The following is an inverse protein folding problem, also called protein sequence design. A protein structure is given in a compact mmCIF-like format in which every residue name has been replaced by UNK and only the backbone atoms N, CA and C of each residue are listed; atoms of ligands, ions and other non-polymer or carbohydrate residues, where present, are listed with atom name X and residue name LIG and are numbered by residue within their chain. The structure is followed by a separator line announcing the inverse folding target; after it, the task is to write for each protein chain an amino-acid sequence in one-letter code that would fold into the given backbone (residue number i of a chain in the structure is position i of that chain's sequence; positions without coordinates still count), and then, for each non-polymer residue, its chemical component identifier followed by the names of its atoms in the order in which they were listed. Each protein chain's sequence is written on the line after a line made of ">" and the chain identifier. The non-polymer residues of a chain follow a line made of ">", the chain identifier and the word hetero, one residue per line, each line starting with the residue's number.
data_IF_678824733533
#
_entry.id   IF_678824733533
#
_cell.length_a   1.000
_cell.length_b   1.000
_cell.length_c   1.000
_cell.angle_alpha   90.00
_cell.angle_beta   90.00
_cell.angle_gamma   90.00
#
_symmetry.space_group_name_H-M   'P 1'
#
loop_
_entity.id
_entity.type
_entity.pdbx_description
1 polymer ?
#
# COMPACT_ATOMS: atom_id res chain seq x y z
N UNK A 1 -8.58 -4.40 -2.12
CA UNK A 1 -8.41 -6.08 -1.19
C UNK A 1 -9.38 -6.80 -2.08
N UNK A 2 -10.45 -6.97 -1.77
CA UNK A 2 -11.32 -7.48 -2.77
C UNK A 2 -11.40 -7.56 -4.23
N UNK A 3 -11.23 -6.82 -4.61
CA UNK A 3 -10.74 -6.71 -5.99
C UNK A 3 -9.38 -7.84 -6.05
N UNK A 4 -8.38 -7.88 -5.37
CA UNK A 4 -7.29 -8.58 -5.54
C UNK A 4 -7.64 -10.13 -5.36
N UNK A 5 -8.32 -10.47 -4.73
CA UNK A 5 -9.45 -11.79 -4.27
C UNK A 5 -10.03 -12.64 -5.15
N UNK A 6 -11.09 -11.52 -6.04
CA UNK A 6 -12.07 -11.27 -6.67
C UNK A 6 -11.27 -12.28 -8.53
N UNK A 7 -10.21 -10.71 -8.78
CA UNK A 7 -9.50 -10.97 -9.99
C UNK A 7 -8.60 -11.97 -10.08
N UNK A 8 -7.57 -12.32 -8.59
CA UNK A 8 -6.74 -13.18 -8.62
C UNK A 8 -6.81 -14.76 -8.29
N UNK A 9 -7.62 -14.78 -7.22
CA UNK A 9 -7.64 -16.29 -6.47
C UNK A 9 -8.81 -17.03 -7.03
N UNK A 10 -10.01 -16.53 -7.19
CA UNK A 10 -10.72 -16.70 -7.84
C UNK A 10 -10.90 -17.27 -9.27
N UNK A 11 -9.96 -16.89 -9.76
CA UNK A 11 -9.07 -17.32 -11.08
C UNK A 11 -8.51 -18.55 -10.67
N UNK A 12 -7.51 -18.63 -9.92
CA UNK A 12 -6.97 -20.00 -9.42
C UNK A 12 -7.83 -21.22 -9.42
N UNK A 13 -8.83 -20.40 -8.38
CA UNK A 13 -9.38 -21.70 -8.35
C UNK A 13 -10.75 -22.56 -9.27
N UNK A 14 -10.98 -21.77 -10.29
CA UNK A 14 -11.83 -21.90 -11.59
C UNK A 14 -11.37 -22.76 -12.68
N UNK A 15 -9.73 -23.47 -12.70
CA UNK A 15 -8.82 -24.17 -13.25
C UNK A 15 -8.97 -22.97 -14.85
N UNK A 16 -9.41 -21.93 -14.88
CA UNK A 16 -9.38 -21.18 -15.95
C UNK A 16 -8.08 -20.96 -16.65
N UNK A 17 -6.72 -21.61 -15.63
CA UNK A 17 -5.49 -21.50 -16.13
C UNK A 17 -5.13 -22.59 -17.56
N UNK A 18 -6.28 -23.50 -17.60
CA UNK A 18 -6.23 -24.43 -18.90
C UNK A 18 -6.32 -24.02 -19.56
N UNK A 19 -7.45 -22.67 -19.74
CA UNK A 19 -7.85 -22.56 -21.02
C UNK A 19 -6.60 -20.94 -21.60
N UNK A 20 -6.15 -20.76 -20.99
CA UNK A 20 -5.13 -19.82 -20.81
C UNK A 20 -4.00 -20.25 -21.49
N UNK A 21 -3.39 -21.33 -21.00
CA UNK A 21 -2.25 -22.05 -20.77
C UNK A 21 -2.30 -22.55 -22.72
N UNK A 22 -3.27 -22.71 -23.19
CA UNK A 22 -3.33 -23.23 -24.51
C UNK A 22 -2.81 -22.21 -25.96
N UNK A 23 -2.06 -21.30 -24.77
CA UNK A 23 -1.25 -20.11 -25.68
C UNK A 23 0.48 -20.17 -25.18
N UNK A 24 1.39 -20.65 -25.26
CA UNK A 24 2.67 -20.67 -24.67
C UNK A 24 3.18 -19.20 -24.11
N UNK A 25 2.05 -18.98 -23.47
CA UNK A 25 2.46 -17.15 -22.27
C UNK A 25 3.36 -17.45 -21.42
N UNK A 26 4.45 -16.67 -21.46
CA UNK A 26 5.60 -16.47 -20.32
C UNK A 26 4.41 -16.18 -18.59
N UNK A 27 4.98 -17.51 -18.08
CA UNK A 27 3.82 -16.78 -16.71
C UNK A 27 3.99 -15.83 -15.76
N UNK A 28 5.04 -15.13 -15.97
CA UNK A 28 5.57 -13.97 -15.61
C UNK A 28 4.52 -12.91 -16.08
N UNK A 29 4.34 -13.02 -17.42
CA UNK A 29 3.63 -11.82 -18.59
C UNK A 29 2.34 -11.87 -18.37
N UNK A 30 1.45 -12.94 -17.49
CA UNK A 30 0.10 -13.10 -16.57
C UNK A 30 -0.06 -12.17 -15.56
N UNK A 31 0.31 -12.59 -14.53
CA UNK A 31 1.08 -12.12 -13.29
C UNK A 31 1.12 -10.25 -13.31
N UNK A 32 2.22 -10.00 -14.02
CA UNK A 32 2.28 -8.66 -14.33
C UNK A 32 1.29 -7.75 -14.85
N UNK A 33 0.40 -8.49 -15.59
CA UNK A 33 -0.70 -7.80 -16.44
C UNK A 33 -1.98 -7.56 -15.72
N UNK A 34 -2.32 -8.59 -14.90
CA UNK A 34 -3.28 -8.77 -14.32
C UNK A 34 -2.66 -7.69 -12.92
N UNK A 35 -1.40 -7.49 -12.37
CA UNK A 35 -1.27 -6.51 -11.08
C UNK A 35 -1.31 -4.88 -12.09
N UNK A 36 -0.66 -4.71 -12.97
CA UNK A 36 -1.09 -3.58 -14.06
C UNK A 36 -2.43 -3.26 -14.00
N UNK A 37 -3.44 -4.02 -14.38
CA UNK A 37 -4.79 -3.57 -14.44
C UNK A 37 -5.53 -3.62 -13.06
N UNK A 38 -5.14 -4.10 -11.94
CA UNK A 38 -5.43 -3.69 -10.33
C UNK A 38 -5.17 -2.63 -10.31
N UNK A 39 -3.90 -2.36 -10.37
CA UNK A 39 -3.14 -1.03 -9.94
C UNK A 39 -3.93 -0.23 -10.56
N UNK A 40 -3.84 -0.16 -12.24
CA UNK A 40 -5.04 1.10 -12.79
C UNK A 40 -6.53 1.22 -12.16
N UNK A 41 -6.93 0.45 -11.91
CA UNK A 41 -8.29 0.43 -11.39
C UNK A 41 -8.40 1.02 -10.10
N UNK A 42 -7.37 0.95 -9.19
CA UNK A 42 -7.29 1.86 -8.03
C UNK A 42 -6.88 2.87 -8.16
N UNK A 43 -6.05 3.25 -9.18
CA UNK A 43 -5.65 4.53 -9.19
C UNK A 43 -6.93 5.68 -10.07
N UNK A 44 -7.47 4.75 -10.94
CA UNK A 44 -8.57 5.55 -11.33
C UNK A 44 -10.00 5.55 -10.36
N UNK A 45 -10.10 4.87 -9.17
CA UNK A 45 -10.86 4.66 -8.55
C UNK A 45 -10.22 6.15 -7.12
N UNK A 46 -8.92 6.08 -6.93
CA UNK A 46 -8.63 7.41 -6.30
C UNK A 46 -8.62 8.79 -6.91
N UNK A 47 -8.17 8.44 -8.09
CA UNK A 47 -8.40 10.04 -9.19
C UNK A 47 -10.15 10.73 -8.76
N UNK A 48 -10.58 9.31 -9.08
CA UNK A 48 -12.42 9.76 -8.93
C UNK A 48 -12.89 10.03 -7.71
N UNK A 49 -12.57 9.49 -6.63
CA UNK A 49 -12.52 9.79 -5.24
C UNK A 49 -11.94 11.46 -4.46
N UNK A 50 -11.01 11.36 -5.32
CA UNK A 50 -10.18 12.95 -5.31
C UNK A 50 -10.96 13.76 -6.00
N UNK A 51 -11.35 13.88 -6.89
CA UNK A 51 -12.34 14.83 -7.71
C UNK A 51 -13.62 14.87 -7.12
N UNK A 52 -14.11 13.91 -6.48
CA UNK A 52 -15.48 13.96 -5.86
C UNK A 52 -15.08 14.89 -4.26
N UNK A 53 -14.41 14.69 -4.02
CA UNK A 53 -13.41 15.41 -2.73
C UNK A 53 -13.38 16.58 -2.89
N UNK A 54 -12.44 17.42 -3.62
CA UNK A 54 -12.45 18.57 -4.51
C UNK A 54 -13.55 18.97 -4.90
N UNK A 55 -14.62 18.76 -5.69
CA UNK A 55 -16.34 19.36 -5.80
C UNK A 55 -16.53 19.50 -4.75
N UNK A 56 -16.95 18.59 -3.76
CA UNK A 56 -17.56 18.79 -2.38
C UNK A 56 -17.19 19.86 -1.89
N UNK A 57 -15.43 19.83 -1.75
CA UNK A 57 -15.29 21.26 -0.60
C UNK A 57 -15.24 21.94 -1.30
N UNK A 58 -14.96 22.46 -2.97
CA UNK A 58 -15.46 23.83 -3.29
C UNK A 58 -16.88 23.97 -3.37
N UNK A 59 -18.09 23.07 -3.38
CA UNK A 59 -19.80 23.44 -3.35
C UNK A 59 -19.72 23.68 -1.82
N UNK A 60 -19.18 23.26 -1.02
CA UNK A 60 -19.74 23.76 0.42
C UNK A 60 -18.40 24.55 0.73
N UNK A 61 -17.35 25.25 -0.09
CA UNK A 61 -16.97 26.57 0.27
C UNK A 61 -17.64 27.71 0.24
N UNK A 62 -18.12 27.10 -0.99
CA UNK A 62 -19.48 28.78 -1.88
C UNK A 62 -20.35 29.34 -0.27
N UNK A 63 -20.44 28.56 0.38
CA UNK A 63 -21.73 28.04 1.18
C UNK A 63 -21.85 28.50 2.78
N UNK A 64 -20.19 28.41 3.20
CA UNK A 64 -19.62 28.49 4.66
C UNK A 64 -18.50 28.91 4.20
N UNK A 65 -17.91 30.18 5.42
CA UNK A 65 -16.35 30.15 5.75
C UNK A 65 -16.30 29.36 6.48
N UNK A 66 -15.06 28.68 6.14
CA UNK A 66 -13.98 27.93 6.73
C UNK A 66 -13.43 28.17 7.48
N UNK A 67 -12.75 27.74 8.17
CA UNK A 67 -11.62 28.40 9.21
C UNK A 67 -10.52 27.95 8.67
N UNK A 68 -10.81 26.56 8.26
CA UNK A 68 -9.13 25.84 7.42
C UNK A 68 -9.30 25.50 6.65
N UNK A 69 -9.70 26.04 5.07
CA UNK A 69 -9.94 25.43 3.60
C UNK A 69 -8.69 24.55 3.26
N UNK A 70 -9.10 23.18 2.94
CA UNK A 70 -8.10 22.45 2.69
C UNK A 70 -7.27 22.85 1.24
N UNK A 71 -6.39 22.90 1.54
CA UNK A 71 -5.07 22.97 0.21
C UNK A 71 -5.40 22.26 -1.23
N UNK A 72 -5.91 22.08 -1.97
CA UNK A 72 -6.74 21.91 -3.22
C UNK A 72 -5.78 21.99 -4.49
N UNK A 73 -4.50 22.60 -3.96
CA UNK A 73 -3.77 22.61 -5.22
C UNK A 73 -2.39 22.12 -5.38
N UNK A 74 -1.59 22.36 -5.44
CA UNK A 74 -0.05 20.83 -5.40
C UNK A 74 -0.24 20.12 -4.06
N UNK A 75 -0.34 20.88 -2.90
CA UNK A 75 -0.14 19.67 -1.98
C UNK A 75 -1.40 18.53 -2.10
N UNK A 76 -2.24 18.71 -2.53
CA UNK A 76 -3.26 17.49 -2.93
C UNK A 76 -2.78 16.53 -4.25
N UNK A 77 -1.89 16.85 -5.15
CA UNK A 77 -1.49 16.46 -6.06
C UNK A 77 -0.17 15.60 -5.22
N UNK A 78 0.36 15.93 -4.48
CA UNK A 78 1.49 15.42 -3.36
C UNK A 78 0.99 14.41 -2.26
N UNK A 79 -0.14 14.78 -1.87
CA UNK A 79 -0.63 13.49 -1.38
C UNK A 79 -1.09 12.47 -2.05
N UNK A 80 -1.88 12.83 -2.96
CA UNK A 80 -2.69 11.85 -4.21
C UNK A 80 -1.55 10.34 -4.40
N UNK A 81 -0.50 11.38 -4.87
CA UNK A 81 0.76 10.57 -5.11
C UNK A 81 1.27 9.59 -4.28
N UNK A 82 1.28 9.99 -3.06
CA UNK A 82 1.58 9.03 -1.95
C UNK A 82 1.25 8.06 -1.75
N UNK A 83 -0.07 8.47 -1.62
CA UNK A 83 -1.60 7.37 -1.31
C UNK A 83 -1.13 6.34 -2.80
N UNK A 84 -1.18 6.96 -4.01
CA UNK A 84 -0.81 5.82 -5.12
C UNK A 84 0.50 4.79 -4.78
N UNK A 85 1.68 5.41 -4.27
CA UNK A 85 2.37 4.71 -3.45
C UNK A 85 2.22 3.80 -2.64
N UNK A 86 1.77 4.29 -1.51
CA UNK A 86 1.11 3.11 -0.48
C UNK A 86 0.03 1.78 -1.10
N UNK A 87 -0.70 2.06 -2.02
CA UNK A 87 -1.75 1.73 -2.60
C UNK A 87 -0.53 0.58 -3.31
N UNK A 88 0.40 0.96 -3.97
CA UNK A 88 1.33 0.10 -4.92
C UNK A 88 1.86 -1.21 -3.70
N UNK A 89 2.43 -0.84 -2.79
CA UNK A 89 3.73 -2.03 -2.36
C UNK A 89 2.36 -2.57 -1.83
N UNK A 90 1.08 -2.28 -1.17
CA UNK A 90 0.23 -3.02 -0.36
C UNK A 90 -0.11 -3.95 -1.50
N UNK A 91 -0.74 -3.52 -2.92
CA UNK A 91 -0.72 -4.69 -4.28
C UNK A 91 0.22 -5.63 -3.92
N UNK A 92 1.45 -5.19 -3.91
CA UNK A 92 2.61 -6.09 -4.40
C UNK A 92 2.82 -7.42 -2.78
N UNK A 93 2.49 -6.44 -1.97
CA UNK A 93 2.41 -8.01 -0.85
C UNK A 93 1.33 -9.12 -0.95
N UNK A 94 0.11 -8.01 -1.44
CA UNK A 94 -0.95 -9.46 -1.46
C UNK A 94 -0.75 -10.05 -3.08
N UNK A 95 -0.26 -9.95 -3.76
CA UNK A 95 0.24 -10.55 -4.93
C UNK A 95 1.33 -11.49 -4.47
N UNK A 96 2.54 -11.18 -3.58
CA UNK A 96 3.31 -12.08 -2.80
C UNK A 96 2.20 -13.36 -2.13
N UNK A 97 1.49 -12.99 -1.47
CA UNK A 97 0.71 -13.42 -0.57
C UNK A 97 -0.22 -14.24 -1.18
N UNK A 98 -1.08 -14.02 -2.51
CA UNK A 98 -2.02 -14.66 -3.13
C UNK A 98 -1.01 -15.64 -4.15
N UNK A 99 0.32 -15.09 -4.33
CA UNK A 99 0.82 -16.61 -5.07
C UNK A 99 1.55 -17.50 -4.43
N UNK A 100 1.66 -16.84 -3.23
CA UNK A 100 2.25 -18.19 -2.17
C UNK A 100 0.87 -18.99 -1.52
N UNK A 101 -0.18 -18.70 -0.84
CA UNK A 101 -1.48 -19.20 -0.70
C UNK A 101 -2.21 -19.47 -1.52
N UNK A 102 -2.71 -20.94 -1.36
CA UNK A 102 -3.82 -21.89 -1.96
C UNK A 102 -5.31 -21.19 -1.48
N UNK A 103 -5.49 -20.80 -0.25
CA UNK A 103 -6.49 -20.41 -0.02
C UNK A 103 -7.24 -19.00 -0.03
N UNK A 104 -8.50 -18.46 -0.67
CA UNK A 104 -8.32 -16.76 -0.69
C UNK A 104 -8.66 -15.94 0.33
N UNK A 105 -9.13 -16.50 1.35
CA UNK A 105 -9.35 -15.99 2.46
C UNK A 105 -8.04 -15.57 3.37
N UNK A 106 -7.08 -16.32 3.38
CA UNK A 106 -5.65 -16.15 3.79
C UNK A 106 -4.99 -14.51 3.23
N UNK A 107 -5.16 -14.54 1.66
CA UNK A 107 -4.57 -13.21 1.29
C UNK A 107 -5.30 -11.71 1.83
N UNK A 108 -6.75 -12.56 2.25
CA UNK A 108 -7.72 -11.02 2.55
C UNK A 108 -6.81 -10.56 4.04
N UNK A 109 -6.81 -11.78 4.94
CA UNK A 109 -6.40 -11.48 6.51
C UNK A 109 -4.95 -11.43 6.55
N UNK A 110 -3.74 -11.84 5.55
CA UNK A 110 -2.62 -11.48 5.80
C UNK A 110 -1.98 -10.07 5.08
N UNK A 111 -3.02 -9.66 4.54
CA UNK A 111 -3.10 -8.13 3.57
C UNK A 111 -3.71 -6.81 4.39
N UNK A 112 -4.66 -7.15 5.05
CA UNK A 112 -5.60 -6.66 6.50
C UNK A 112 -4.52 -6.79 7.29
N UNK A 113 -3.78 -7.41 8.18
CA UNK A 113 -3.03 -7.75 9.06
C UNK A 113 -2.00 -7.04 8.65
N UNK A 114 -1.12 -7.21 7.29
CA UNK A 114 0.15 -6.16 7.15
C UNK A 114 -0.36 -5.12 6.69
N UNK A 115 -1.27 -4.40 6.37
CA UNK A 115 -1.81 -3.21 6.47
C UNK A 115 -2.66 -2.88 8.10
N UNK A 116 -2.69 -3.20 8.53
CA UNK A 116 -2.96 -2.14 9.88
C UNK A 116 -1.61 -2.80 10.71
N UNK A 117 -0.71 -3.60 10.75
CA UNK A 117 0.87 -3.27 11.34
C UNK A 117 1.66 -2.24 10.66
N UNK A 118 2.09 -2.43 9.10
CA UNK A 118 2.39 -1.13 8.96
C UNK A 118 2.15 0.07 9.15
N UNK A 119 0.50 0.10 9.27
CA UNK A 119 0.29 1.56 9.70
C UNK A 119 0.39 1.98 11.51
N UNK A 120 -0.08 1.29 12.45
CA UNK A 120 0.43 1.02 13.00
C UNK A 120 1.92 1.21 13.70
N UNK A 121 2.62 0.97 13.30
CA UNK A 121 4.19 0.65 13.87
C UNK A 121 4.56 2.04 13.66
N UNK A 122 4.57 3.06 13.00
CA UNK A 122 5.01 4.50 13.77
C UNK A 122 4.61 5.08 14.72
N UNK A 123 3.51 5.14 14.97
CA UNK A 123 2.27 5.38 16.25
C UNK A 123 3.15 4.95 17.62
N UNK A 124 2.63 3.51 17.28
CA UNK A 124 3.36 2.39 18.50
C UNK A 124 4.59 2.99 18.87
N UNK A 125 5.61 3.17 17.77
CA UNK A 125 7.57 3.74 18.23
C UNK A 125 7.05 4.91 18.89
N UNK A 126 6.54 5.92 18.33
CA UNK A 126 6.52 7.05 18.75
C UNK A 126 5.62 7.06 20.45
N UNK A 127 4.84 6.72 20.26
CA UNK A 127 4.28 6.39 21.89
C UNK A 127 5.10 5.91 22.98
N UNK A 128 5.63 4.45 21.93
CA UNK A 128 6.74 4.03 23.31
C UNK A 128 8.25 5.26 23.52
N UNK A 129 8.21 5.59 22.52
CA UNK A 129 9.84 6.95 22.77
C UNK A 129 9.26 7.76 23.52
N UNK A 130 8.21 8.14 23.85
CA UNK A 130 7.18 9.39 24.56
C UNK A 130 7.23 9.03 25.98
N UNK A 131 7.38 7.34 26.28
CA UNK A 131 6.78 6.67 27.74
C UNK A 131 7.35 5.38 27.45
N UNK A 132 8.35 5.23 27.78
CA UNK A 132 9.53 4.48 28.12
C UNK A 132 9.64 3.79 29.23
N UNK A 133 8.10 3.97 30.12
CA UNK A 133 8.22 3.83 31.41
C UNK A 133 7.48 3.04 31.66
N UNK A 134 6.55 2.28 30.74
CA UNK A 134 5.30 1.60 30.47
C UNK A 134 5.96 0.50 29.86
N UNK A 135 7.32 -0.17 29.94
CA UNK A 135 7.63 -1.64 29.31
C UNK A 135 9.13 -2.03 29.94
N UNK A 136 9.27 -2.88 31.02
CA UNK A 136 10.28 -3.02 32.02
C UNK A 136 11.61 -3.65 31.09
N UNK A 137 11.56 -3.38 30.23
CA UNK A 137 13.00 -3.58 28.85
C UNK A 137 12.46 -2.82 27.73
N UNK A 138 12.95 -1.46 27.48
CA UNK A 138 12.86 -0.37 26.87
C UNK A 138 14.05 -0.63 25.94
N UNK A 139 15.38 -0.99 26.36
CA UNK A 139 16.63 -1.05 25.15
C UNK A 139 16.45 -2.67 24.09
N UNK A 140 15.44 -3.79 24.96
CA UNK A 140 15.39 -4.57 23.88
C UNK A 140 14.20 -4.74 23.14
N UNK A 141 12.90 -3.74 23.46
CA UNK A 141 12.14 -3.87 22.76
C UNK A 141 12.38 -2.56 21.56
N UNK A 142 13.33 -1.48 22.03
CA UNK A 142 14.22 -0.64 20.84
C UNK A 142 14.46 -1.32 19.77
N UNK A 143 15.69 -2.32 20.14
CA UNK A 143 16.47 -3.10 19.41
C UNK A 143 15.35 -4.01 17.97
N UNK A 144 14.59 -4.61 18.85
CA UNK A 144 13.41 -5.48 18.31
C UNK A 144 12.44 -4.28 17.14
N UNK A 145 12.11 -3.85 17.89
CA UNK A 145 11.64 -2.60 16.96
C UNK A 145 12.24 -2.06 15.55
N UNK A 146 13.53 -1.71 15.75
CA UNK A 146 14.80 -1.09 15.01
C UNK A 146 15.07 -2.05 13.49
N UNK A 147 14.97 -3.38 14.31
CA UNK A 147 15.22 -4.30 13.37
C UNK A 147 13.74 -4.57 12.17
N UNK A 148 12.80 -4.33 13.32
CA UNK A 148 11.54 -4.49 12.14
C UNK A 148 11.36 -3.59 11.58
N UNK A 149 11.40 -2.25 11.34
CA UNK A 149 11.67 -1.69 10.73
C UNK A 149 12.51 -1.12 9.65
N UNK A 150 13.83 -2.13 9.89
CA UNK A 150 14.41 -2.67 8.44
C UNK A 150 13.75 -3.41 7.85
N UNK A 151 12.64 -4.31 7.83
CA UNK A 151 12.25 -5.42 7.09
C UNK A 151 10.51 -4.79 6.67
N UNK A 152 10.72 -4.54 7.48
CA UNK A 152 8.94 -3.39 6.64
C UNK A 152 9.17 -2.27 6.30
N UNK A 153 8.51 -2.11 5.55
CA UNK A 153 8.33 -0.02 5.18
C UNK A 153 7.57 0.59 5.68
N UNK A 154 7.95 1.76 6.54
CA UNK A 154 6.79 2.56 7.13
C UNK A 154 6.03 3.00 6.55
N UNK A 155 4.91 2.42 6.20
CA UNK A 155 3.77 2.51 5.09
C UNK A 155 3.12 3.76 6.21
N UNK A 156 3.16 4.12 7.24
CA UNK A 156 2.87 5.18 7.90
C UNK A 156 3.43 6.46 7.97
N UNK A 157 4.68 6.18 7.33
CA UNK A 157 5.31 7.75 7.12
C UNK A 157 5.34 7.97 5.76
N UNK A 158 4.21 7.57 4.84
CA UNK A 158 3.59 7.72 3.70
C UNK A 158 2.60 8.59 4.07
N UNK A 159 1.46 8.70 5.17
CA UNK A 159 0.69 9.44 5.43
C UNK A 159 0.77 11.15 5.46
N UNK A 160 0.87 11.74 4.47
CA UNK A 160 1.36 13.26 4.09
C UNK A 160 0.08 13.89 4.53
N UNK A 161 -0.92 13.57 4.54
CA UNK A 161 -2.31 14.03 4.55
C UNK A 161 -2.51 15.31 5.28
N UNK A 162 -1.58 15.51 6.03
CA UNK A 162 -1.63 16.79 6.66
C UNK A 162 -1.45 17.74 5.81
N UNK A 163 -0.18 17.59 4.78
CA UNK A 163 0.02 18.61 3.90
C UNK A 163 -1.20 19.19 3.38
N UNK A 164 -2.18 18.35 2.63
CA UNK A 164 -3.74 19.07 2.30
C UNK A 164 -4.15 19.42 2.83
N UNK A 165 -4.12 19.00 4.29
CA UNK A 165 -5.37 19.76 5.48
C UNK A 165 -5.23 21.00 5.61
N UNK A 166 -3.21 21.71 6.06
CA UNK A 166 -3.31 22.31 6.51
C UNK A 166 -2.34 23.94 5.46
N UNK A 167 -2.17 23.06 4.33
CA UNK A 167 -1.32 23.96 2.95
C UNK A 167 0.10 23.74 3.66
N UNK A 168 0.53 22.84 4.90
CA UNK A 168 2.01 23.59 5.20
C UNK A 168 3.05 22.40 4.53
N UNK A 169 3.83 22.86 4.17
CA UNK A 169 5.00 22.14 3.76
C UNK A 169 6.10 21.62 4.63
N UNK A 170 5.60 22.31 5.59
CA UNK A 170 6.80 21.67 7.06
C UNK A 170 6.45 19.61 7.27
N UNK A 171 5.29 19.88 7.02
CA UNK A 171 4.73 18.47 7.09
C UNK A 171 5.13 17.54 6.24
N UNK A 172 6.11 17.76 5.17
CA UNK A 172 6.56 17.15 4.19
C UNK A 172 8.16 16.34 4.99
N UNK A 173 7.94 14.89 5.16
CA UNK A 173 9.42 14.52 5.45
C UNK A 173 10.60 15.83 5.03
N UNK A 174 11.86 15.61 5.52
CA UNK A 174 12.90 16.16 4.47
C UNK A 174 13.15 15.09 4.39
N UNK A 175 13.02 13.82 4.36
CA UNK A 175 13.68 12.21 3.51
C UNK A 175 12.92 11.77 2.51
N UNK A 176 11.95 12.81 2.52
CA UNK A 176 10.52 12.06 1.22
C UNK A 176 11.34 10.96 -0.07
N UNK A 177 12.40 11.40 -0.56
CA UNK A 177 12.84 11.19 -1.89
C UNK A 177 13.45 9.38 -1.09
N UNK A 178 13.57 9.55 -0.71
CA UNK A 178 14.37 8.44 -0.04
C UNK A 178 13.65 7.88 0.40
N UNK A 179 12.61 8.05 1.16
CA UNK A 179 11.40 6.96 1.32
C UNK A 179 10.39 6.52 -0.02
N UNK A 180 10.32 7.38 -1.16
CA UNK A 180 10.02 7.01 -2.14
C UNK A 180 10.63 6.19 -3.24
N UNK A 181 11.91 6.21 -2.88
CA UNK A 181 12.65 5.15 -3.50
C UNK A 181 12.88 3.80 -2.68
N UNK A 182 13.18 3.93 -1.55
CA UNK A 182 12.69 3.02 -0.55
C UNK A 182 11.60 1.94 -0.90
N UNK A 183 10.44 2.67 -0.58
CA UNK A 183 8.99 2.28 -1.29
C UNK A 183 9.28 1.12 -2.87
N UNK A 184 9.76 2.09 -3.17
CA UNK A 184 9.53 1.53 -5.24
C UNK A 184 10.36 0.38 -4.82
N UNK A 185 11.74 0.37 -4.49
CA UNK A 185 13.12 -1.09 -3.87
C UNK A 185 12.19 -1.84 -3.41
N UNK A 186 11.16 -1.53 -2.66
CA UNK A 186 10.76 -2.85 -1.86
C UNK A 186 9.49 -3.33 -2.75
N UNK A 187 8.47 -2.64 -3.19
CA UNK A 187 7.36 -2.49 -4.57
C UNK A 187 8.19 -3.68 -5.47
N UNK A 188 8.88 -3.21 -6.01
CA UNK A 188 9.79 -3.96 -6.95
C UNK A 188 10.63 -5.50 -6.28
N UNK A 189 11.19 -5.78 -5.11
CA UNK A 189 11.53 -6.88 -4.89
C UNK A 189 10.68 -7.76 -4.54
N UNK A 190 9.32 -7.31 -4.04
CA UNK A 190 8.06 -8.12 -3.72
C UNK A 190 7.37 -8.68 -4.85
N UNK A 191 7.41 -7.85 -6.24
CA UNK A 191 7.10 -8.16 -7.57
C UNK A 191 8.02 -9.30 -7.79
N UNK A 192 8.90 -9.05 -7.86
CA UNK A 192 10.33 -10.32 -7.72
C UNK A 192 10.72 -11.20 -7.60
N UNK A 193 10.13 -11.31 -6.20
CA UNK A 193 9.79 -12.55 -5.39
C UNK A 193 8.61 -13.25 -6.01
N UNK A 194 7.48 -12.63 -6.08
CA UNK A 194 5.92 -13.19 -6.34
C UNK A 194 6.55 -13.90 -7.86
N UNK A 195 6.74 -13.25 -8.61
CA UNK A 195 7.59 -13.65 -9.69
C UNK A 195 8.35 -15.06 -9.78
N UNK A 196 8.96 -15.14 -9.13
CA UNK A 196 10.02 -16.30 -8.57
C UNK A 196 9.18 -17.65 -7.60
N UNK A 197 8.35 -16.92 -7.16
CA UNK A 197 7.70 -17.81 -6.46
C UNK A 197 6.69 -19.20 -7.19
N UNK A 198 5.44 -18.22 -8.24
CA UNK A 198 5.32 -18.15 -9.25
C UNK A 198 5.83 -19.45 -9.96
N UNK A 199 6.97 -19.04 -10.22
CA UNK A 199 7.57 -20.22 -11.62
C UNK A 199 8.11 -21.02 -10.67
N UNK A 200 8.29 -21.29 -9.56
CA UNK A 200 8.43 -22.11 -8.86
C UNK A 200 7.74 -23.37 -8.42
N UNK A 201 6.37 -22.81 -8.25
CA UNK A 201 5.16 -23.31 -8.26
C UNK A 201 5.27 -24.75 -9.18
N UNK A 202 4.95 -26.14 -8.53
CA UNK A 202 4.62 -26.80 -9.75
C UNK A 202 3.23 -27.40 -9.16
N UNK A 203 2.79 -27.46 -10.51
CA UNK A 203 1.13 -27.01 -10.77
C UNK A 203 0.68 -28.92 -10.66
N UNK A 204 0.47 -29.93 -9.62
CA UNK A 204 0.37 -31.33 -9.97
C UNK A 204 -1.00 -31.52 -9.90
#
# INVERSE_FOLDING_TARGET
>A
MLLLQELLSREFDRKLFLISLTYPRPRCRFLLARFTAIFGLLLILLVALAALLSGLTTFIGSSYTQSTPPDLGLPYLVTLGFIALDLLVVLAIGTLIAVTTTTPSFVLIGTLGFMLVARSYSAIVALLTRDSTLVGNADGYQSSLSLLGYLLPDLAALDVRMISLYGQWQFLPEDWALRVVSALAYAAALLGLSVWALNRKKFA
#
